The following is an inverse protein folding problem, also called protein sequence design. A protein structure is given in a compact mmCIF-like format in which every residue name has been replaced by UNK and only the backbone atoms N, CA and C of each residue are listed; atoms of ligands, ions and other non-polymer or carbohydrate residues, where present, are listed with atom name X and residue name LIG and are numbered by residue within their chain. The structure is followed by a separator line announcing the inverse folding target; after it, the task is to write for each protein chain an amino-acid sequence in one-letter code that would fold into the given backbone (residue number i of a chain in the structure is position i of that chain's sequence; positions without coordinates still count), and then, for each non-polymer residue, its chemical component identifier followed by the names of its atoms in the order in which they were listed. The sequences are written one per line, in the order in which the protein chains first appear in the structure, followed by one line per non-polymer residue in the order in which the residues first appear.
data_IF_264829274679
#
_entry.id   IF_264829274679
#
_cell.length_a   1.000
_cell.length_b   1.000
_cell.length_c   1.000
_cell.angle_alpha   90.00
_cell.angle_beta   90.00
_cell.angle_gamma   90.00
#
_symmetry.space_group_name_H-M   'P 1'
#
loop_
_entity.id
_entity.type
_entity.pdbx_description
1 polymer ?
#
# COMPACT_ATOMS: atom_id res chain seq x y z
N UNK A 1 -11.89 -7.94 -11.64
CA UNK A 1 -10.92 -6.88 -11.53
C UNK A 1 -11.45 -6.44 -10.17
N UNK A 2 -10.74 -6.24 -8.91
CA UNK A 2 -10.96 -5.51 -7.56
C UNK A 2 -11.09 -4.21 -7.82
N UNK A 3 -12.27 -4.18 -7.30
CA UNK A 3 -12.97 -2.45 -7.25
C UNK A 3 -12.11 -1.85 -6.05
N UNK A 4 -12.21 -0.60 -5.78
CA UNK A 4 -11.49 0.51 -4.76
C UNK A 4 -12.56 -0.09 -3.90
N UNK A 5 -13.54 -0.66 -3.52
CA UNK A 5 -14.32 -0.28 -2.26
C UNK A 5 -14.24 -2.15 -1.97
N UNK A 6 -14.42 -2.64 -2.71
CA UNK A 6 -13.57 -4.08 -2.34
C UNK A 6 -12.35 -4.17 -1.90
N UNK A 7 -11.36 -3.75 -2.60
CA UNK A 7 -10.26 -3.50 -1.59
C UNK A 7 -10.16 -2.60 -0.54
N UNK A 8 -10.53 -1.84 -0.15
CA UNK A 8 -10.99 -1.00 1.07
C UNK A 8 -11.78 -2.38 2.48
N UNK A 9 -12.61 -3.27 1.93
CA UNK A 9 -13.04 -4.05 2.36
C UNK A 9 -12.56 -4.88 2.83
N UNK A 10 -11.63 -5.73 2.13
CA UNK A 10 -10.47 -6.45 2.32
C UNK A 10 -8.83 -6.31 3.46
N UNK A 11 -8.70 -4.69 3.11
CA UNK A 11 -7.27 -4.04 4.12
C UNK A 11 -8.35 -4.11 5.45
N UNK A 12 -10.19 -3.27 5.44
CA UNK A 12 -10.23 -3.23 7.24
C UNK A 12 -10.73 -4.60 7.79
N UNK A 13 -10.87 -5.79 6.81
CA UNK A 13 -11.34 -7.25 7.29
C UNK A 13 -9.91 -7.89 7.72
N UNK A 14 -9.02 -7.87 6.70
CA UNK A 14 -7.63 -8.35 7.05
C UNK A 14 -6.42 -7.77 8.36
N UNK A 15 -6.30 -6.77 8.05
CA UNK A 15 -5.92 -5.99 8.75
C UNK A 15 -6.36 -4.73 9.58
N UNK A 16 -7.08 -5.20 11.07
CA UNK A 16 -7.83 -4.21 11.82
C UNK A 16 -7.29 -2.99 11.63
N UNK A 17 -6.25 -2.62 11.84
CA UNK A 17 -5.45 -1.29 12.19
C UNK A 17 -6.14 -0.23 10.94
N UNK A 18 -5.72 -1.05 9.32
CA UNK A 18 -6.90 -0.28 8.74
C UNK A 18 -7.91 0.41 8.80
N UNK A 19 -8.70 -0.19 9.44
CA UNK A 19 -10.38 0.07 9.86
C UNK A 19 -10.36 1.41 11.03
N UNK A 20 -8.91 0.85 11.99
CA UNK A 20 -9.16 2.06 13.06
C UNK A 20 -8.23 3.31 12.64
N UNK A 21 -7.58 3.15 11.70
CA UNK A 21 -7.00 4.57 10.78
C UNK A 21 -8.45 5.04 10.06
N UNK A 22 -9.42 4.27 9.70
CA UNK A 22 -10.55 4.76 9.07
C UNK A 22 -9.62 5.33 7.61
N UNK A 23 -8.71 4.21 7.46
CA UNK A 23 -8.28 4.10 5.76
C UNK A 23 -9.52 4.13 4.90
N UNK A 24 -9.55 4.69 3.88
CA UNK A 24 -10.21 4.72 2.78
C UNK A 24 -9.40 4.92 0.96
N UNK A 25 -9.79 3.26 0.45
CA UNK A 25 -9.49 3.64 -1.00
C UNK A 25 -9.90 4.88 -1.73
N UNK A 26 -9.51 5.52 -2.60
CA UNK A 26 -9.70 7.00 -3.24
C UNK A 26 -9.85 6.51 -4.79
N UNK A 27 -8.39 5.94 -4.83
CA UNK A 27 -8.34 5.32 -6.14
C UNK A 27 -8.00 4.23 -6.34
N UNK A 28 -8.14 3.50 -7.57
CA UNK A 28 -7.59 1.97 -7.65
C UNK A 28 -7.42 1.51 -9.34
N UNK A 29 -6.56 1.89 -9.89
CA UNK A 29 -5.76 1.16 -11.03
C UNK A 29 -5.13 -0.31 -11.62
N UNK A 30 -5.14 -0.46 -12.43
CA UNK A 30 -3.88 -1.61 -12.89
C UNK A 30 -2.43 -1.59 -11.76
N UNK A 31 -2.03 -0.52 -12.40
CA UNK A 31 -0.82 0.03 -11.67
C UNK A 31 -0.59 1.03 -10.78
N UNK A 32 -1.71 1.44 -10.29
CA UNK A 32 -1.33 2.38 -8.78
C UNK A 32 -3.07 2.21 -8.19
N UNK A 33 -2.61 2.63 -7.02
CA UNK A 33 -3.75 3.10 -5.55
C UNK A 33 -3.14 3.91 -5.01
N UNK A 34 -4.37 5.18 -4.82
CA UNK A 34 -4.46 5.61 -3.68
C UNK A 34 -5.30 5.61 -2.35
N UNK A 35 -4.62 5.88 -0.74
CA UNK A 35 -5.08 5.71 0.14
C UNK A 35 -5.47 6.89 0.56
N UNK A 36 -6.09 7.34 1.60
CA UNK A 36 -6.33 8.41 2.83
C UNK A 36 -6.70 8.20 4.41
N UNK A 37 -5.66 8.43 4.82
CA UNK A 37 -6.38 8.52 6.30
C UNK A 37 -6.47 9.88 6.55
N UNK A 38 -7.58 10.16 7.19
CA UNK A 38 -8.21 11.21 7.98
C UNK A 38 -6.71 11.52 9.34
N UNK A 39 -7.00 13.04 9.28
CA UNK A 39 -6.41 13.42 10.68
C UNK A 39 -6.71 12.46 11.78
N UNK A 40 -8.60 13.26 11.88
CA UNK A 40 -8.94 13.01 13.06
C UNK A 40 -8.65 11.60 14.14
N UNK A 41 -8.61 10.66 13.10
CA UNK A 41 -8.03 9.09 13.52
C UNK A 41 -7.13 8.95 13.96
N UNK A 42 -5.84 9.76 13.13
CA UNK A 42 -4.80 9.48 13.10
C UNK A 42 -3.55 10.84 13.70
N UNK A 43 -4.02 11.28 14.67
CA UNK A 43 -3.30 12.94 14.83
C UNK A 43 -2.35 11.85 16.38
N UNK A 44 -1.11 13.11 16.35
CA UNK A 44 -0.45 12.78 17.57
C UNK A 44 -0.48 13.56 18.72
N UNK A 45 0.44 13.51 19.43
CA UNK A 45 0.48 14.93 21.07
C UNK A 45 0.57 15.99 20.62
N UNK A 46 0.43 16.28 19.05
CA UNK A 46 0.50 17.81 18.57
C UNK A 46 -0.57 17.94 17.72
N UNK A 47 -1.63 16.93 17.60
CA UNK A 47 -2.13 17.68 16.43
C UNK A 47 -1.98 17.47 14.95
N UNK A 48 -1.26 16.95 14.41
CA UNK A 48 -0.59 16.69 13.31
C UNK A 48 -0.65 14.96 13.19
N UNK A 49 -0.28 14.02 11.43
CA UNK A 49 -0.17 12.73 11.87
C UNK A 49 1.04 12.50 12.39
N UNK A 50 0.10 11.21 13.28
CA UNK A 50 1.15 10.70 13.83
C UNK A 50 2.41 9.75 13.21
N UNK A 51 3.59 9.73 13.32
CA UNK A 51 4.93 9.12 12.41
C UNK A 51 4.04 7.35 12.14
N UNK A 52 3.67 6.91 12.87
CA UNK A 52 3.14 5.68 12.85
C UNK A 52 1.88 5.44 12.02
N UNK A 53 1.35 6.17 12.19
CA UNK A 53 -0.03 6.19 10.86
C UNK A 53 0.70 6.32 9.36
N UNK A 54 1.17 6.89 9.09
CA UNK A 54 2.17 7.33 8.13
C UNK A 54 3.28 6.44 7.36
N UNK A 55 3.58 5.85 8.40
CA UNK A 55 4.32 4.92 8.09
C UNK A 55 3.43 3.60 7.96
N UNK A 56 2.36 3.01 8.44
CA UNK A 56 1.10 2.08 8.13
C UNK A 56 0.40 2.66 6.94
N UNK A 57 0.00 3.77 6.51
CA UNK A 57 -0.15 3.96 5.59
C UNK A 57 0.58 4.02 4.50
N UNK A 58 1.78 4.27 3.95
CA UNK A 58 2.12 3.51 2.91
C UNK A 58 2.43 2.46 3.00
N UNK A 59 2.89 1.62 3.93
CA UNK A 59 2.90 0.18 3.64
C UNK A 59 1.59 -0.19 3.23
N UNK A 60 0.77 0.35 3.56
CA UNK A 60 -0.71 -0.41 3.28
C UNK A 60 -1.20 -0.17 1.85
N UNK A 61 -0.35 0.93 1.11
CA UNK A 61 -0.64 1.44 0.05
C UNK A 61 -0.18 0.53 -0.69
N UNK A 62 1.64 -0.44 -0.69
CA UNK A 62 1.97 -0.87 -1.53
C UNK A 62 1.62 -2.10 -1.32
N UNK A 63 1.39 -2.77 -0.18
CA UNK A 63 0.58 -4.45 -0.07
C UNK A 63 -0.67 -4.34 -1.14
N UNK A 64 -1.75 -3.29 -0.75
CA UNK A 64 -3.31 -3.56 -1.13
C UNK A 64 -2.74 -3.19 -3.04
N UNK A 65 -1.71 -2.29 -3.24
CA UNK A 65 -1.79 -2.48 -5.18
C UNK A 65 -1.23 -3.24 -5.25
N UNK A 66 -0.31 -4.47 -4.58
CA UNK A 66 -0.08 -5.68 -4.95
C UNK A 66 -1.22 -6.81 -5.00
N UNK A 67 -1.68 -6.43 -3.81
CA UNK A 67 -2.98 -7.64 -3.73
C UNK A 67 -4.18 -7.94 -4.92
N UNK A 68 -4.35 -6.39 -4.95
CA UNK A 68 -5.12 -6.11 -6.02
C UNK A 68 -4.78 -6.78 -7.85
N UNK A 69 -3.75 -6.18 -7.62
CA UNK A 69 -2.92 -6.84 -8.47
C UNK A 69 -2.99 -8.73 -8.70
N UNK A 70 -2.40 -9.21 -7.71
CA UNK A 70 -2.10 -10.64 -7.68
C UNK A 70 -3.70 -11.09 -8.04
N UNK A 71 -4.86 -10.71 -7.39
CA UNK A 71 -6.44 -11.08 -7.49
C UNK A 71 -6.39 -10.64 -8.45
N UNK A 72 -6.30 -9.70 -9.31
CA UNK A 72 -7.02 -9.72 -10.50
C UNK A 72 -6.27 -11.00 -11.78
N UNK A 73 -4.91 -11.37 -11.36
CA UNK A 73 -4.46 -12.41 -12.11
C UNK A 73 -4.62 -13.71 -11.75
N UNK A 74 -5.78 -13.75 -10.87
CA UNK A 74 -6.24 -14.96 -10.14
C UNK A 74 -4.82 -15.66 -9.54
N UNK A 75 -4.05 -15.07 -9.06
CA UNK A 75 -2.55 -15.49 -8.40
C UNK A 75 -2.81 -15.78 -6.78
N UNK A 76 -2.44 -16.69 -6.43
CA UNK A 76 -2.61 -16.92 -5.33
C UNK A 76 -1.07 -16.91 -4.82
N UNK A 77 -0.72 -15.61 -3.83
CA UNK A 77 0.58 -15.27 -3.50
C UNK A 77 0.56 -14.70 -2.08
N UNK A 78 1.69 -14.99 -1.33
CA UNK A 78 1.90 -14.39 -0.01
C UNK A 78 2.77 -12.98 -0.62
N UNK A 79 2.06 -12.11 0.33
CA UNK A 79 2.64 -10.70 -0.09
C UNK A 79 2.85 -10.38 1.41
N UNK A 80 4.62 -9.95 1.44
CA UNK A 80 4.98 -9.30 2.55
C UNK A 80 5.82 -8.02 2.47
N UNK A 81 5.42 -7.00 2.99
CA UNK A 81 7.32 -6.30 3.29
C UNK A 81 8.00 -6.54 4.25
N UNK A 82 9.21 -6.82 3.37
CA UNK A 82 10.48 -7.04 4.06
C UNK A 82 11.30 -6.50 5.08
N UNK A 83 11.53 -5.04 3.95
CA UNK A 83 12.51 -3.45 4.62
C UNK A 83 11.27 -2.48 4.37
N UNK A 84 11.67 -1.33 5.17
CA UNK A 84 10.95 -0.30 5.08
C UNK A 84 12.08 0.79 5.66
N UNK A 85 11.83 2.27 4.72
CA UNK A 85 12.59 3.46 5.28
C UNK A 85 11.47 4.28 5.18
N UNK A 86 11.51 5.12 6.01
CA UNK A 86 10.66 6.64 5.74
C UNK A 86 11.56 7.67 6.48
N UNK A 87 11.47 8.64 5.42
CA UNK A 87 11.41 9.74 5.97
C UNK A 87 10.75 11.12 6.28
N UNK A 88 10.60 11.57 7.56
CA UNK A 88 9.77 12.96 7.63
C UNK A 88 10.31 14.03 7.76
N UNK A 89 9.75 14.74 6.08
CA UNK A 89 10.50 15.90 5.70
C UNK A 89 9.41 17.32 6.92
N UNK A 90 8.37 17.29 6.86
CA UNK A 90 7.50 18.33 7.99
C UNK A 90 6.32 17.45 8.71
N UNK A 91 5.87 18.23 9.46
CA UNK A 91 4.13 17.82 10.21
C UNK A 91 3.52 17.94 9.21
N UNK A 92 2.96 16.78 8.71
CA UNK A 92 1.28 16.50 7.91
C UNK A 92 0.39 16.72 8.35
N UNK A 93 0.03 17.96 8.79
CA UNK A 93 -0.95 19.32 9.36
C UNK A 93 -2.21 18.69 8.48
N UNK A 94 -2.17 18.08 7.91
CA UNK A 94 -3.99 17.35 7.27
C UNK A 94 -4.46 15.72 7.22
N UNK A 95 -5.26 15.55 6.24
CA UNK A 95 -5.77 14.41 5.73
C UNK A 95 -4.03 13.91 5.02
N UNK A 96 -3.85 12.39 4.87
CA UNK A 96 -2.71 12.05 4.25
C UNK A 96 -2.83 11.23 3.25
N UNK A 97 -2.61 11.78 2.08
CA UNK A 97 -2.66 10.55 1.03
C UNK A 97 -1.30 10.01 0.65
N UNK A 98 -1.49 8.35 0.31
CA UNK A 98 -0.38 8.01 -0.19
C UNK A 98 -0.77 7.20 -1.20
N UNK A 99 0.03 7.03 -2.62
CA UNK A 99 0.30 6.60 -3.98
C UNK A 99 1.38 5.41 -3.93
N UNK A 100 0.99 4.48 -4.21
CA UNK A 100 1.71 3.60 -4.99
C UNK A 100 1.64 3.20 -6.49
N UNK A 101 2.32 2.90 -7.30
CA UNK A 101 2.71 3.01 -8.62
C UNK A 101 3.74 1.61 -8.49
N UNK A 102 3.38 0.97 -9.79
CA UNK A 102 3.96 -0.19 -10.19
C UNK A 102 4.42 0.43 -11.82
N UNK A 103 5.90 0.16 -12.00
CA UNK A 103 6.35 0.45 -13.17
C UNK A 103 6.10 -0.46 -14.44
N UNK A 104 6.22 -0.08 -16.00
CA UNK A 104 5.92 -1.68 -16.60
C UNK A 104 6.86 -2.40 -16.66
N UNK A 105 8.45 -2.39 -15.74
CA UNK A 105 9.22 -3.24 -15.22
C UNK A 105 9.09 -4.00 -14.29
N UNK A 106 8.41 -3.57 -13.30
CA UNK A 106 7.90 -4.10 -12.36
C UNK A 106 6.96 -4.82 -12.38
N UNK A 107 6.31 -4.32 -13.41
CA UNK A 107 4.92 -5.38 -13.80
C UNK A 107 5.19 -6.33 -14.82
N UNK A 108 5.98 -5.93 -15.57
CA UNK A 108 6.78 -7.74 -16.02
C UNK A 108 7.64 -8.59 -14.97
N UNK A 109 8.19 -8.09 -14.46
CA UNK A 109 8.47 -9.15 -13.46
C UNK A 109 7.52 -10.23 -12.44
N UNK A 110 6.57 -8.94 -11.84
CA UNK A 110 5.36 -9.73 -11.59
C UNK A 110 4.85 -10.84 -12.42
N UNK A 111 4.56 -10.12 -13.55
CA UNK A 111 3.91 -11.56 -14.57
C UNK A 111 4.81 -12.44 -14.80
N UNK A 112 6.01 -12.47 -14.65
CA UNK A 112 7.33 -13.50 -14.58
C UNK A 112 7.42 -14.27 -13.56
N UNK A 113 7.15 -13.87 -12.51
CA UNK A 113 7.11 -14.40 -11.19
C UNK A 113 5.53 -15.47 -11.29
N UNK A 114 4.31 -14.85 -11.35
CA UNK A 114 3.47 -15.13 -11.92
C UNK A 114 3.04 -16.48 -12.20
N UNK A 115 4.06 -16.31 -13.60
CA UNK A 115 3.59 -17.77 -15.09
C UNK A 115 4.35 -18.50 -14.39
N UNK A 116 5.63 -18.48 -13.76
CA UNK A 116 6.42 -19.99 -12.44
C UNK A 116 5.69 -20.31 -11.85
N UNK A 117 5.22 -18.88 -10.93
CA UNK A 117 4.71 -19.44 -9.72
C UNK A 117 5.61 -19.12 -8.99
N UNK A 118 6.64 -18.26 -8.70
CA UNK A 118 8.10 -18.11 -7.83
C UNK A 118 7.42 -17.06 -7.44
N UNK A 119 8.77 -15.73 -7.52
CA UNK A 119 8.80 -14.96 -6.51
C UNK A 119 9.05 -13.75 -7.19
N UNK A 120 9.17 -12.39 -6.76
CA UNK A 120 9.66 -11.01 -7.31
C UNK A 120 9.74 -10.67 -5.75
N UNK A 121 10.99 -9.23 -6.21
CA UNK A 121 11.34 -7.97 -5.01
C UNK A 121 10.92 -7.10 -5.15
N UNK A 122 10.02 -6.33 -5.00
CA UNK A 122 10.03 -4.94 -5.76
C UNK A 122 10.06 -3.71 -4.64
N UNK A 123 10.87 -2.98 -5.28
CA UNK A 123 10.67 -1.57 -4.02
C UNK A 123 10.24 -0.87 -4.64
N UNK A 124 8.79 -0.13 -3.66
CA UNK A 124 8.21 1.15 -4.22
C UNK A 124 8.77 1.75 -3.08
N UNK A 125 8.66 3.48 -4.29
CA UNK A 125 8.92 4.77 -3.34
C UNK A 125 7.09 5.18 -3.45
N UNK A 126 6.81 5.55 -2.12
CA UNK A 126 5.89 6.06 -1.91
C UNK A 126 5.61 7.40 -1.31
N UNK A 127 5.26 8.54 -1.82
CA UNK A 127 5.28 10.06 -1.24
C UNK A 127 4.17 9.98 -0.38
N UNK A 128 4.40 10.48 0.49
CA UNK A 128 3.23 10.79 1.65
C UNK A 128 2.60 12.25 1.43
N UNK A 129 1.37 12.82 1.30
CA UNK A 129 0.97 14.29 0.77
C UNK A 129 -0.12 14.53 1.64
N UNK A 130 -0.13 15.66 1.82
CA UNK A 130 -1.59 16.48 2.68
C UNK A 130 -1.21 17.74 1.85
N UNK A 131 -2.68 17.76 1.05
CA UNK A 131 -2.78 19.18 -0.07
C UNK A 131 -2.20 19.14 -1.25
N UNK A 132 -1.37 17.58 -1.60
CA UNK A 132 -0.32 17.77 -2.29
C UNK A 132 1.23 18.13 -2.07
N UNK A 133 1.32 18.81 -0.99
CA UNK A 133 2.64 18.71 -0.22
C UNK A 133 3.31 17.19 0.06
N UNK A 134 4.52 17.21 -0.19
CA UNK A 134 4.95 16.05 0.42
C UNK A 134 5.47 16.36 1.90
N UNK A 135 5.38 15.62 2.70
CA UNK A 135 5.13 15.33 4.20
C UNK A 135 6.29 14.39 4.76
N UNK A 136 6.09 12.77 3.90
CA UNK A 136 7.30 12.20 4.10
C UNK A 136 7.29 11.22 2.91
N UNK A 137 8.39 10.50 2.76
CA UNK A 137 9.11 9.77 1.76
C UNK A 137 8.93 8.49 2.48
N UNK A 138 8.60 7.57 1.71
CA UNK A 138 8.43 5.86 2.21
C UNK A 138 9.51 5.06 0.97
N UNK A 139 10.02 4.47 1.74
CA UNK A 139 10.66 3.30 0.18
C UNK A 139 10.90 2.05 0.94
N UNK A 140 9.64 1.34 0.08
CA UNK A 140 9.42 -0.27 0.88
C UNK A 140 10.00 -1.40 -0.08
N UNK A 141 10.62 -2.61 0.42
CA UNK A 141 11.19 -3.94 -0.27
C UNK A 141 9.52 -4.52 -0.09
N UNK A 142 8.87 -4.76 -1.07
CA UNK A 142 8.10 -5.64 -0.85
C UNK A 142 8.00 -7.00 -1.47
N UNK A 143 8.03 -8.54 -1.04
CA UNK A 143 8.03 -9.77 -1.54
C UNK A 143 6.94 -10.24 -1.80
N UNK A 144 6.70 -10.98 -3.14
CA UNK A 144 5.34 -11.63 -3.55
C UNK A 144 5.76 -12.79 -4.30
N UNK A 145 5.27 -13.90 -3.40
CA UNK A 145 5.97 -15.34 -3.71
C UNK A 145 4.99 -16.21 -4.06
N UNK A 146 4.39 -17.05 -5.21
CA UNK A 146 3.42 -17.78 -5.32
C UNK A 146 3.25 -18.90 -4.30
N UNK A 147 2.30 -19.30 -3.99
CA UNK A 147 1.84 -20.44 -3.11
C UNK A 147 1.03 -21.54 -3.66
N UNK A 148 1.48 -22.37 -2.86
CA UNK A 148 0.70 -23.84 -3.79
C UNK A 148 -1.16 -23.61 -3.28
N UNK A 149 -1.34 -24.21 -4.65
CA UNK A 149 -2.99 -24.64 -4.33
C UNK A 149 -3.36 -25.07 -3.50
N UNK A 150 -3.85 -24.96 -2.12
CA UNK A 150 -4.80 -25.70 -1.61
C UNK A 150 -5.58 -26.39 -2.18
N UNK A 151 -5.48 -27.87 -1.99
CA UNK A 151 -6.82 -28.97 -2.34
C UNK A 151 -7.67 -28.72 -1.67
#
# INVERSE_FOLDING_TARGET
MTTANELQALLHGQIPLSAAMNLSVRHLEESSVTLRAPLAANHNHAGTMFAGSQHALASLAGWGLLRAWADSQDWSAELVLAHADIRYLRPAAGDLEATASLSDDQLARLQEARAGNGSARLELAIDLRVDGTVCSRFTGLFAARGTASGD
#
